data_IF_524812000345
#
_entry.id   IF_524812000345
#
_cell.length_a   1.000
_cell.length_b   1.000
_cell.length_c   1.000
_cell.angle_alpha   90.00
_cell.angle_beta   90.00
_cell.angle_gamma   90.00
#
_symmetry.space_group_name_H-M   'P 1'
#
loop_
_entity.id
_entity.type
_entity.pdbx_description
1 polymer ?
#
# COMPACT_ATOMS: atom_id res chain seq x y z
N UNK A 1 -44.14 -16.97 8.96
CA UNK A 1 -44.70 -16.10 8.18
C UNK A 1 -43.98 -14.75 7.95
N UNK A 2 -44.70 -14.40 6.50
CA UNK A 2 -43.22 -13.67 6.40
C UNK A 2 -43.61 -12.10 6.11
N UNK A 3 -43.25 -11.55 7.22
CA UNK A 3 -43.69 -10.27 7.48
C UNK A 3 -42.71 -9.53 6.57
N UNK A 4 -43.12 -9.46 4.95
CA UNK A 4 -42.05 -8.77 4.16
C UNK A 4 -43.06 -7.27 4.06
N UNK A 5 -43.08 -6.58 4.74
CA UNK A 5 -43.72 -5.29 4.79
C UNK A 5 -42.98 -4.27 3.97
N UNK A 6 -43.35 -3.18 3.17
CA UNK A 6 -42.42 -2.30 2.59
C UNK A 6 -42.37 -1.61 3.93
N UNK A 7 -42.29 -1.36 4.93
CA UNK A 7 -41.39 -1.00 6.44
C UNK A 7 -40.08 -1.72 5.69
N UNK A 8 -40.00 -3.12 5.90
CA UNK A 8 -38.70 -4.06 6.56
C UNK A 8 -37.76 -3.76 4.41
N UNK A 9 -38.07 -3.00 3.73
CA UNK A 9 -37.80 -2.84 2.76
C UNK A 9 -37.36 -1.51 2.46
N UNK A 10 -37.95 -0.49 3.11
CA UNK A 10 -37.85 1.07 3.16
C UNK A 10 -36.71 0.76 4.42
N UNK A 11 -36.31 0.31 5.45
CA UNK A 11 -35.22 0.45 6.30
C UNK A 11 -33.84 -0.33 5.55
N UNK A 12 -34.19 -1.45 4.72
CA UNK A 12 -32.69 -2.15 3.80
C UNK A 12 -32.24 -0.58 2.93
N UNK A 13 -33.03 -0.01 2.37
CA UNK A 13 -32.46 0.97 1.40
C UNK A 13 -31.88 1.67 2.38
N UNK A 14 -32.38 2.13 3.23
CA UNK A 14 -32.23 3.66 4.24
C UNK A 14 -30.84 3.12 5.19
N UNK A 15 -30.65 2.22 4.86
CA UNK A 15 -29.23 1.58 5.49
C UNK A 15 -28.04 1.02 4.10
N UNK A 16 -28.33 0.49 3.11
CA UNK A 16 -27.72 0.15 2.09
C UNK A 16 -27.38 1.58 1.70
N UNK A 17 -27.92 2.76 1.36
CA UNK A 17 -27.62 3.43 0.31
C UNK A 17 -26.59 4.40 1.01
N UNK A 18 -26.76 4.51 2.34
CA UNK A 18 -25.61 5.67 3.32
C UNK A 18 -24.15 4.58 2.98
N UNK A 19 -24.20 3.49 3.36
CA UNK A 19 -23.23 2.53 3.61
C UNK A 19 -22.68 2.38 2.54
N UNK A 20 -23.35 2.37 1.21
CA UNK A 20 -22.43 1.99 -0.31
C UNK A 20 -21.53 3.84 -0.33
N UNK A 21 -22.22 4.74 -0.63
CA UNK A 21 -22.15 5.96 -0.31
C UNK A 21 -20.45 6.12 0.50
N UNK A 22 -20.84 6.24 2.36
CA UNK A 22 -19.59 6.04 2.81
C UNK A 22 -18.41 5.16 2.54
N UNK A 23 -19.17 3.67 1.88
CA UNK A 23 -16.99 3.18 1.47
C UNK A 23 -17.37 3.67 0.10
N UNK A 24 -17.76 4.22 -0.51
CA UNK A 24 -17.53 5.16 -2.10
C UNK A 24 -16.81 5.97 -1.18
N UNK A 25 -17.18 7.08 -0.57
CA UNK A 25 -15.91 8.46 -0.46
C UNK A 25 -15.30 7.80 0.32
N UNK A 26 -14.96 6.77 1.23
CA UNK A 26 -13.90 6.68 1.86
C UNK A 26 -13.00 6.01 0.75
N UNK A 27 -13.26 5.09 -0.25
CA UNK A 27 -12.51 4.79 -1.13
C UNK A 27 -11.89 5.99 -2.16
N UNK A 28 -13.08 6.83 -2.53
CA UNK A 28 -11.96 7.47 -3.23
C UNK A 28 -11.14 8.67 -2.46
N UNK A 29 -11.39 9.13 -1.19
CA UNK A 29 -10.80 9.76 -0.71
C UNK A 29 -9.19 8.81 -0.25
N UNK A 30 -9.37 7.66 0.03
CA UNK A 30 -7.90 6.45 0.48
C UNK A 30 -7.21 6.65 -1.01
N UNK A 31 -7.44 6.50 -2.07
CA UNK A 31 -6.88 6.13 -3.98
C UNK A 31 -6.65 7.58 -4.10
N UNK A 32 -7.13 8.75 -3.75
CA UNK A 32 -7.03 10.41 -3.97
C UNK A 32 -5.19 10.58 -3.01
N UNK A 33 -4.95 10.23 -2.02
CA UNK A 33 -4.32 10.14 -1.01
C UNK A 33 -3.06 9.62 -1.61
N UNK A 34 -3.34 8.21 -1.86
CA UNK A 34 -2.01 6.98 -2.64
C UNK A 34 -2.10 8.25 -3.81
N UNK A 35 -2.84 8.47 -4.46
CA UNK A 35 -2.23 9.20 -5.89
C UNK A 35 -1.58 10.33 -5.70
N UNK A 36 -1.69 11.33 -4.59
CA UNK A 36 -1.02 12.32 -4.41
C UNK A 36 0.54 12.06 -3.69
N UNK A 37 0.86 11.19 -2.73
CA UNK A 37 1.97 10.46 -2.20
C UNK A 37 2.94 9.67 -3.21
N UNK A 38 1.95 9.03 -4.64
CA UNK A 38 2.96 8.46 -5.87
C UNK A 38 3.31 9.72 -6.50
N UNK A 39 2.67 10.71 -6.78
CA UNK A 39 2.97 11.64 -7.24
C UNK A 39 3.82 12.92 -6.63
N UNK A 40 3.97 12.76 -5.29
CA UNK A 40 4.94 13.41 -4.46
C UNK A 40 6.04 12.56 -4.49
N UNK A 41 6.43 11.24 -4.51
CA UNK A 41 7.63 10.67 -4.31
C UNK A 41 8.07 10.48 -5.99
N UNK A 42 7.32 10.61 -7.21
CA UNK A 42 7.98 10.89 -8.33
C UNK A 42 8.40 12.32 -8.78
N UNK A 43 7.74 13.40 -8.30
CA UNK A 43 8.28 14.72 -8.73
C UNK A 43 9.39 14.65 -7.58
N UNK A 44 9.51 13.78 -6.59
CA UNK A 44 10.60 14.14 -5.42
C UNK A 44 12.21 13.27 -6.42
N UNK A 45 11.88 12.22 -6.89
CA UNK A 45 12.56 11.60 -6.99
C UNK A 45 12.95 12.26 -8.43
N UNK A 46 12.20 13.00 -9.58
CA UNK A 46 12.35 13.68 -10.46
C UNK A 46 13.93 14.46 -10.17
N UNK A 47 13.44 14.85 -9.16
CA UNK A 47 14.66 16.25 -8.87
C UNK A 47 15.93 15.97 -8.05
N UNK A 48 17.21 15.96 -8.42
CA UNK A 48 17.83 16.05 -6.69
C UNK A 48 17.50 16.78 -5.85
N UNK A 49 17.30 15.72 -4.67
CA UNK A 49 17.06 15.99 -3.28
C UNK A 49 17.77 17.09 -3.14
N UNK A 50 17.68 18.17 -2.87
CA UNK A 50 18.72 19.51 -1.57
C UNK A 50 17.97 18.82 -0.54
N UNK A 51 18.37 18.08 0.71
CA UNK A 51 17.72 17.60 2.21
C UNK A 51 18.47 19.31 2.58
N UNK A 52 17.90 19.48 3.55
CA UNK A 52 17.95 20.92 4.70
C UNK A 52 18.94 20.39 5.53
N UNK A 53 20.43 21.08 6.14
CA UNK A 53 21.41 20.70 6.68
C UNK A 53 20.89 19.98 7.77
N UNK A 54 20.08 19.97 8.74
CA UNK A 54 19.67 19.50 9.79
C UNK A 54 19.33 18.28 9.93
N UNK A 55 18.05 17.52 8.44
CA UNK A 55 17.97 16.62 8.26
C UNK A 55 19.13 15.63 7.75
N UNK A 56 20.12 16.45 6.86
CA UNK A 56 21.57 15.72 6.55
C UNK A 56 22.44 15.33 8.05
N UNK A 57 22.50 16.67 8.76
CA UNK A 57 23.28 15.95 10.06
C UNK A 57 22.86 14.97 10.95
N UNK A 58 21.17 15.41 10.87
CA UNK A 58 20.55 14.41 12.25
C UNK A 58 20.81 12.57 11.29
N UNK A 59 20.61 12.55 10.22
CA UNK A 59 21.65 11.33 9.72
C UNK A 59 22.52 10.98 9.63
N UNK A 60 23.49 11.81 9.83
CA UNK A 60 24.60 11.72 9.51
C UNK A 60 25.26 10.44 11.41
N UNK A 61 25.01 11.94 11.89
CA UNK A 61 25.37 11.69 13.54
C UNK A 61 24.05 10.59 14.38
N UNK A 62 23.15 10.72 13.86
CA UNK A 62 22.32 9.57 14.84
C UNK A 62 22.03 8.09 13.76
N UNK A 63 22.16 8.01 12.48
CA UNK A 63 21.66 6.90 11.63
C UNK A 63 22.97 6.42 11.44
N UNK A 64 24.16 6.88 11.71
CA UNK A 64 25.58 6.65 11.15
C UNK A 64 25.53 6.48 9.73
N UNK A 65 24.99 7.23 8.77
CA UNK A 65 25.20 7.47 7.40
C UNK A 65 26.03 7.88 6.64
N UNK A 66 26.67 6.92 5.95
CA UNK A 66 27.47 7.72 5.37
C UNK A 66 27.33 9.49 4.55
N UNK A 67 28.29 10.06 4.19
CA UNK A 67 28.00 11.56 3.70
C UNK A 67 28.14 11.64 2.45
N UNK A 68 28.13 10.04 1.85
CA UNK A 68 28.51 10.23 0.20
C UNK A 68 27.12 10.15 -0.09
N UNK A 69 26.02 8.96 1.06
CA UNK A 69 24.90 8.24 0.50
C UNK A 69 23.58 9.16 1.53
N UNK A 70 23.98 10.10 2.14
CA UNK A 70 23.06 10.78 3.06
C UNK A 70 21.85 11.33 2.22
N UNK A 71 21.70 11.87 0.71
CA UNK A 71 20.46 12.19 0.17
C UNK A 71 19.89 10.86 0.02
N UNK A 72 20.46 10.19 -0.66
CA UNK A 72 19.38 8.47 -1.38
C UNK A 72 18.85 8.14 -0.38
N UNK A 73 19.86 8.06 1.23
CA UNK A 73 19.20 7.32 2.39
C UNK A 73 17.79 7.90 2.61
N UNK A 74 17.90 9.36 2.54
CA UNK A 74 17.07 10.38 2.96
C UNK A 74 15.63 10.32 2.41
N UNK A 75 15.48 10.65 0.85
CA UNK A 75 14.62 10.21 -0.02
C UNK A 75 13.92 8.51 0.19
N UNK A 76 14.59 7.32 0.06
CA UNK A 76 14.07 6.14 0.45
C UNK A 76 13.29 6.02 1.86
N UNK A 77 14.23 6.94 2.75
CA UNK A 77 13.61 6.39 4.23
C UNK A 77 11.98 7.35 4.20
N UNK A 78 11.62 8.91 3.67
CA UNK A 78 11.04 9.40 3.42
C UNK A 78 10.02 9.11 2.70
N UNK A 79 9.96 8.21 1.64
CA UNK A 79 9.32 7.39 0.80
C UNK A 79 8.91 6.42 1.48
N UNK A 80 9.27 5.63 2.25
CA UNK A 80 8.94 4.28 3.39
C UNK A 80 8.20 4.80 4.56
N UNK A 81 8.25 6.01 4.93
CA UNK A 81 7.74 6.72 6.16
C UNK A 81 5.86 7.06 5.66
N UNK A 82 6.36 7.56 4.85
CA UNK A 82 5.17 8.46 3.75
C UNK A 82 4.11 7.19 3.67
N UNK A 83 4.45 6.24 2.96
CA UNK A 83 3.79 4.86 1.89
C UNK A 83 3.36 3.87 3.88
N UNK A 84 4.16 4.02 4.79
CA UNK A 84 4.14 3.40 6.36
C UNK A 84 2.32 4.06 6.76
N UNK A 85 2.54 5.17 6.43
CA UNK A 85 1.52 5.85 7.29
C UNK A 85 0.10 5.76 6.39
N UNK A 86 0.18 5.49 4.85
CA UNK A 86 -1.37 5.14 4.47
C UNK A 86 -1.18 3.74 4.19
N UNK A 87 -0.95 2.39 4.17
CA UNK A 87 -1.49 1.23 4.64
C UNK A 87 -2.12 0.73 5.17
N UNK A 88 -2.57 1.87 6.41
CA UNK A 88 -3.53 1.29 7.41
C UNK A 88 -5.13 2.08 7.03
N UNK A 89 -4.71 3.12 6.15
CA UNK A 89 -6.02 3.39 5.87
C UNK A 89 -6.43 2.80 4.18
N UNK A 90 -5.57 2.21 3.60
CA UNK A 90 -6.06 1.29 2.64
C UNK A 90 -6.76 0.24 3.08
N UNK A 91 -6.12 -0.42 4.41
CA UNK A 91 -7.59 -1.52 4.51
C UNK A 91 -8.76 -1.40 5.30
N UNK A 92 -8.89 0.23 5.20
CA UNK A 92 -10.88 0.25 6.11
C UNK A 92 -11.53 -0.16 4.79
N UNK A 93 -11.11 0.85 3.43
CA UNK A 93 -12.13 0.37 2.65
C UNK A 93 -12.57 -0.83 2.26
N UNK A 94 -11.00 -1.98 1.95
CA UNK A 94 -11.33 -3.21 2.09
C UNK A 94 -11.89 -3.70 2.68
N UNK A 95 -11.92 -3.65 4.36
CA UNK A 95 -12.53 -4.33 5.48
C UNK A 95 -14.20 -4.15 5.07
N UNK A 96 -14.41 -2.78 4.85
CA UNK A 96 -16.12 -2.30 4.63
C UNK A 96 -16.44 -3.20 3.58
N UNK A 97 -15.78 -2.90 2.42
CA UNK A 97 -16.19 -4.12 1.37
C UNK A 97 -16.13 -5.56 1.69
N UNK A 98 -15.39 -6.04 2.54
CA UNK A 98 -15.75 -7.42 2.67
C UNK A 98 -16.64 -8.09 3.68
N UNK A 99 -16.59 -6.75 5.00
CA UNK A 99 -17.92 -7.30 5.71
C UNK A 99 -19.59 -6.81 5.25
N UNK A 100 -19.44 -6.00 4.11
CA UNK A 100 -20.77 -6.14 3.45
C UNK A 100 -21.40 -6.88 2.22
N UNK A 101 -20.05 -7.97 1.65
CA UNK A 101 -19.84 -8.90 1.42
C UNK A 101 -20.48 -9.95 1.87
N UNK A 102 -19.89 -9.76 3.78
CA UNK A 102 -20.20 -11.05 4.29
C UNK A 102 -21.70 -10.54 4.91
N UNK A 103 -22.15 -9.75 4.60
CA UNK A 103 -23.37 -9.42 5.26
C UNK A 103 -24.14 -9.84 4.73
N UNK A 104 -23.78 -10.22 2.97
CA UNK A 104 -24.77 -10.47 1.54
C UNK A 104 -24.60 -11.75 1.57
N UNK A 105 -23.71 -12.84 2.45
CA UNK A 105 -23.78 -13.92 2.01
C UNK A 105 -24.81 -14.67 2.25
N UNK A 106 -25.49 -16.03 1.59
CA UNK A 106 -27.22 -16.79 1.83
C UNK A 106 -26.50 -17.30 3.28
N UNK A 107 -25.77 -17.53 4.03
CA UNK A 107 -25.66 -18.18 4.90
C UNK A 107 -25.90 -17.24 6.40
N UNK A 108 -26.66 -15.65 5.85
CA UNK A 108 -26.44 -14.87 7.28
C UNK A 108 -27.74 -14.35 6.67
N UNK A 109 -28.18 -14.11 5.67
CA UNK A 109 -29.33 -13.95 5.04
C UNK A 109 -29.85 -14.27 3.66
N UNK A 110 -30.64 -14.92 3.20
CA UNK A 110 -30.96 -15.78 2.11
C UNK A 110 -31.93 -14.72 1.04
N UNK A 111 -31.67 -13.24 1.26
CA UNK A 111 -31.97 -12.02 0.56
C UNK A 111 -31.52 -12.08 -0.87
N UNK A 112 -32.35 -12.62 -1.83
CA UNK A 112 -32.03 -12.30 -3.58
C UNK A 112 -31.42 -11.43 -3.78
N UNK A 113 -30.10 -11.64 -4.00
CA UNK A 113 -28.81 -10.09 -4.09
C UNK A 113 -28.88 -10.13 -6.35
N UNK A 114 -29.16 -8.68 -6.64
CA UNK A 114 -29.39 -8.76 -7.82
C UNK A 114 -27.84 -8.32 -7.70
N UNK A 115 -27.31 -9.50 -9.37
CA UNK A 115 -26.16 -9.65 -9.55
C UNK A 115 -25.67 -8.40 -10.33
N UNK A 116 -25.98 -7.67 -10.19
CA UNK A 116 -25.29 -6.15 -10.36
C UNK A 116 -24.92 -5.06 -9.40
N UNK A 117 -25.58 -5.64 -8.10
CA UNK A 117 -24.49 -5.19 -6.76
C UNK A 117 -23.79 -5.47 -6.25
N UNK A 118 -23.77 -7.36 -6.66
CA UNK A 118 -22.35 -8.09 -6.59
C UNK A 118 -20.92 -7.72 -7.20
N UNK A 119 -21.39 -6.76 -8.76
CA UNK A 119 -20.23 -6.30 -9.82
C UNK A 119 -20.05 -4.86 -9.41
N UNK A 120 -20.79 -4.01 -8.76
CA UNK A 120 -20.61 -3.38 -7.58
C UNK A 120 -19.42 -3.33 -6.65
N UNK A 121 -19.53 -4.23 -6.14
CA UNK A 121 -18.29 -5.03 -4.82
C UNK A 121 -17.00 -5.06 -5.57
N UNK A 122 -17.45 -5.80 -6.38
CA UNK A 122 -15.64 -6.22 -6.99
C UNK A 122 -15.36 -5.15 -7.85
N UNK A 123 -16.15 -4.27 -8.50
CA UNK A 123 -15.28 -3.44 -9.42
C UNK A 123 -14.74 -2.25 -8.12
N UNK A 124 -15.60 -1.97 -6.69
CA UNK A 124 -14.85 -1.44 -5.34
C UNK A 124 -14.01 -1.99 -5.40
N UNK A 125 -13.81 -3.27 -4.90
CA UNK A 125 -12.72 -4.04 -4.28
C UNK A 125 -11.36 -3.54 -5.42
N UNK A 126 -11.42 -3.53 -6.48
CA UNK A 126 -10.71 -3.68 -7.56
C UNK A 126 -9.95 -1.99 -7.38
N UNK A 127 -10.87 -1.59 -7.08
CA UNK A 127 -10.51 0.37 -7.10
C UNK A 127 -9.48 0.35 -6.00
N UNK A 128 -10.16 0.34 -4.93
CA UNK A 128 -9.57 -0.38 -3.77
C UNK A 128 -8.39 -0.85 -4.11
N UNK A 129 -7.92 -1.91 -4.36
CA UNK A 129 -6.36 -2.61 -4.78
C UNK A 129 -5.44 -1.52 -5.59
N UNK A 130 -6.04 -0.68 -6.74
CA UNK A 130 -5.48 0.10 -7.56
C UNK A 130 -4.91 1.23 -6.72
N UNK A 131 -5.31 1.34 -5.38
CA UNK A 131 -4.45 2.59 -4.23
C UNK A 131 -3.06 2.16 -3.93
N UNK A 132 -2.96 0.29 -3.62
CA UNK A 132 -1.85 0.11 -2.88
C UNK A 132 -1.03 -0.24 -4.37
N UNK A 133 -1.04 -0.36 -5.31
CA UNK A 133 -0.80 -1.09 -6.48
C UNK A 133 -0.06 0.41 -7.00
N UNK A 134 -1.05 1.61 -6.63
CA UNK A 134 0.49 2.78 -7.21
C UNK A 134 1.35 3.18 -6.22
N UNK A 135 0.93 3.11 -4.86
CA UNK A 135 2.24 3.27 -4.24
C UNK A 135 3.35 2.15 -4.27
N UNK A 136 2.97 0.99 -4.54
CA UNK A 136 3.90 -0.47 -4.64
C UNK A 136 4.72 0.46 -5.77
N UNK A 137 4.13 0.65 -6.74
CA UNK A 137 5.01 0.99 -7.73
C UNK A 137 5.73 2.69 -8.15
N UNK A 138 5.43 3.61 -7.17
CA UNK A 138 6.12 4.65 -6.68
C UNK A 138 7.22 4.53 -5.95
N UNK A 139 7.13 3.45 -4.88
CA UNK A 139 7.53 2.89 -4.07
C UNK A 139 9.52 2.38 -4.63
N UNK A 140 8.85 1.68 -5.37
CA UNK A 140 9.87 0.60 -6.21
C UNK A 140 10.55 1.75 -7.16
N UNK A 141 10.23 2.48 -7.80
CA UNK A 141 11.12 3.68 -8.61
C UNK A 141 11.56 4.69 -7.98
N UNK A 142 11.75 4.89 -6.68
CA UNK A 142 12.48 5.80 -5.88
C UNK A 142 13.61 4.65 -5.82
N UNK A 143 13.58 3.46 -5.11
CA UNK A 143 14.19 2.65 -4.71
C UNK A 143 15.38 2.65 -5.67
N UNK A 144 14.25 2.00 -7.13
CA UNK A 144 15.58 2.22 -8.28
C UNK A 144 16.64 2.43 -8.54
N UNK A 145 15.67 3.85 -8.23
CA UNK A 145 16.82 5.70 -8.66
C UNK A 145 17.72 5.98 -7.96
N UNK A 146 17.33 5.38 -6.14
CA UNK A 146 18.13 5.57 -5.71
C UNK A 146 19.44 4.39 -5.87
N UNK A 147 19.01 3.53 -5.85
CA UNK A 147 20.28 2.29 -5.67
C UNK A 147 21.05 2.57 -7.27
N UNK A 148 20.52 2.96 -8.83
CA UNK A 148 20.90 3.63 -9.78
C UNK A 148 22.02 5.19 -9.16
N UNK A 149 21.91 5.71 -8.61
CA UNK A 149 22.54 6.76 -8.09
C UNK A 149 23.66 6.38 -7.08
N UNK A 150 23.95 5.21 -6.34
CA UNK A 150 24.85 4.63 -5.70
C UNK A 150 25.72 4.28 -6.20
N UNK A 151 25.15 3.41 -7.32
CA UNK A 151 26.22 2.79 -8.31
C UNK A 151 26.76 3.63 -9.08
N UNK A 152 26.39 4.55 -9.87
CA UNK A 152 26.63 5.92 -10.18
C UNK A 152 27.76 6.35 -9.92
N UNK A 153 27.87 6.88 -8.59
CA UNK A 153 28.40 7.25 -7.18
C UNK A 153 30.02 5.80 -7.71
N UNK A 154 29.71 4.45 -7.41
CA UNK A 154 30.46 3.87 -6.82
C UNK A 154 31.52 3.80 -8.15
N UNK A 155 30.77 3.97 -9.83
CA UNK A 155 31.51 3.79 -10.74
C UNK A 155 32.42 4.97 -11.09
N UNK A 156 32.19 6.71 -10.95
CA UNK A 156 32.84 7.66 -10.45
C UNK A 156 33.85 7.46 -9.46
N UNK A 157 34.08 6.80 -8.27
CA UNK A 157 35.30 6.90 -7.17
C UNK A 157 35.90 5.56 -7.90
N UNK A 158 35.51 4.64 -8.80
CA UNK A 158 36.32 3.86 -9.16
C UNK A 158 37.08 4.21 -10.39
N UNK A 159 36.88 4.92 -11.14
CA UNK A 159 37.30 5.97 -12.33
C UNK A 159 38.48 6.98 -11.46
N UNK A 160 37.82 7.24 -10.42
CA UNK A 160 39.33 8.74 -9.79
C UNK A 160 40.81 8.03 -9.83
N UNK A 161 41.08 6.58 -10.63
CA UNK A 161 42.60 6.48 -10.47
C UNK A 161 42.83 6.01 -9.02
N UNK A 162 43.01 6.82 -7.83
CA UNK A 162 42.93 5.65 -6.70
C UNK A 162 41.96 6.24 -5.90
N UNK A 163 41.23 4.31 -5.99
CA UNK A 163 39.60 4.16 -5.59
C UNK A 163 39.85 3.97 -4.46
N UNK A 164 39.09 4.74 -3.20
CA UNK A 164 38.76 5.01 -1.99
C UNK A 164 37.90 3.45 -1.78
N UNK A 165 38.99 2.32 -1.17
CA UNK A 165 37.91 1.28 -1.31
C UNK A 165 37.23 1.82 0.26
N UNK A 166 37.54 2.53 1.04
CA UNK A 166 36.28 2.52 2.22
C UNK A 166 35.30 3.17 1.87
N UNK A 167 35.17 4.04 1.11
CA UNK A 167 34.26 4.82 0.59
C UNK A 167 33.33 3.93 -0.34
N UNK A 168 33.78 3.03 -1.40
CA UNK A 168 33.05 2.06 -1.95
C UNK A 168 32.43 1.16 -1.19
N UNK A 169 33.31 0.39 -0.02
CA UNK A 169 32.58 -0.67 0.20
C UNK A 169 31.28 -0.06 1.44
N UNK A 170 31.53 1.67 1.42
CA UNK A 170 30.35 1.99 2.56
C UNK A 170 29.35 1.94 1.69
N UNK A 171 29.66 2.65 0.58
CA UNK A 171 28.31 2.50 -0.40
C UNK A 171 27.61 1.69 -0.65
N UNK A 172 28.45 0.45 -0.68
CA UNK A 172 27.83 -1.12 -0.91
C UNK A 172 27.34 -1.36 0.00
N UNK A 173 27.55 -1.38 1.42
CA UNK A 173 26.81 -1.31 2.58
C UNK A 173 25.08 -0.97 2.80
N UNK A 174 25.03 0.79 1.94
CA UNK A 174 23.76 1.09 2.20
C UNK A 174 22.55 0.21 1.02
N UNK A 175 24.00 0.24 -0.39
CA UNK A 175 23.31 -0.27 -1.37
C UNK A 175 21.89 -1.61 -0.73
N UNK A 176 22.50 -2.58 0.03
CA UNK A 176 22.41 -3.62 0.92
C UNK A 176 21.13 -3.49 1.68
N UNK A 177 21.44 -2.17 2.38
CA UNK A 177 20.52 -1.63 3.25
C UNK A 177 19.03 -1.25 2.58
N UNK A 178 19.28 -0.71 1.69
CA UNK A 178 18.17 0.06 1.12
C UNK A 178 17.72 -1.59 -0.05
N UNK A 179 18.15 -2.08 -0.19
CA UNK A 179 17.70 -3.64 -1.16
C UNK A 179 16.93 -4.22 0.11
N UNK A 180 17.73 -4.09 1.38
CA UNK A 180 16.59 -4.98 2.29
C UNK A 180 15.57 -4.65 3.24
N UNK A 181 15.41 -3.03 2.96
CA UNK A 181 14.38 -2.51 3.60
C UNK A 181 13.06 -2.55 3.03
N UNK A 182 12.26 -3.09 4.00
CA UNK A 182 11.12 -3.96 4.03
C UNK A 182 9.85 -2.99 4.77
N UNK A 183 9.98 -1.16 4.97
CA UNK A 183 9.17 -0.62 5.23
C UNK A 183 8.03 -0.31 4.29
N UNK A 184 7.14 0.37 4.36
CA UNK A 184 5.99 1.05 3.90
C UNK A 184 5.38 -0.17 3.08
N UNK A 185 5.35 0.91 1.42
CA UNK A 185 5.17 0.44 0.47
C UNK A 185 6.64 -0.69 -0.19
N UNK A 186 7.85 -0.43 0.53
CA UNK A 186 8.53 -1.25 -0.06
C UNK A 186 8.29 -3.14 0.37
N UNK A 187 6.97 -3.24 1.27
CA UNK A 187 6.65 -4.33 1.85
C UNK A 187 5.95 -4.84 0.72
N UNK A 188 6.07 -6.39 0.60
CA UNK A 188 4.94 -6.79 -0.32
C UNK A 188 3.37 -7.02 0.63
N UNK A 189 2.64 -6.65 -0.36
CA UNK A 189 1.03 -6.79 0.08
C UNK A 189 0.73 -7.94 1.07
N UNK A 190 1.57 -8.62 1.07
CA UNK A 190 0.73 -9.92 1.74
C UNK A 190 1.74 -10.34 2.70
N UNK A 191 2.90 -9.47 3.33
CA UNK A 191 2.80 -9.36 4.65
C UNK A 191 2.61 -8.10 5.71
N UNK A 192 1.24 -8.07 5.21
CA UNK A 192 0.95 -6.90 6.22
C UNK A 192 0.26 -7.24 7.42
N UNK A 193 0.79 -6.44 8.45
CA UNK A 193 0.32 -6.72 9.92
C UNK A 193 -1.12 -7.20 10.41
N UNK A 194 -1.83 -6.78 9.65
CA UNK A 194 -2.91 -6.64 10.21
C UNK A 194 -3.70 -8.02 9.34
N UNK A 195 -2.92 -8.42 8.42
CA UNK A 195 -3.13 -9.20 7.74
C UNK A 195 -2.68 -10.69 8.05
N UNK A 196 -1.37 -10.51 8.93
CA UNK A 196 -1.09 -11.74 9.82
C UNK A 196 -1.56 -12.23 11.51
N UNK A 197 -1.77 -10.60 11.57
CA UNK A 197 -3.03 -10.75 12.93
C UNK A 197 -4.46 -11.45 12.60
N UNK A 198 -5.05 -11.96 11.59
CA UNK A 198 -5.92 -12.53 11.13
C UNK A 198 -5.74 -13.91 11.01
N UNK A 199 -4.19 -14.30 10.56
CA UNK A 199 -4.16 -15.66 9.93
C UNK A 199 -3.07 -15.85 8.46
N UNK A 200 -3.21 -14.48 8.00
CA UNK A 200 -2.39 -14.38 6.78
C UNK A 200 -3.48 -14.75 5.59
N UNK A 201 -2.42 -14.93 4.49
CA UNK A 201 -3.65 -15.32 3.27
C UNK A 201 -3.93 -16.41 3.53
N UNK A 202 -3.96 -17.13 4.03
CA UNK A 202 -4.16 -18.72 4.18
C UNK A 202 -6.21 -18.65 5.22
N UNK A 203 -5.73 -17.22 6.00
CA UNK A 203 -7.57 -17.59 6.79
C UNK A 203 -8.37 -16.28 5.48
N UNK A 204 -7.74 -15.57 4.19
CA UNK A 204 -8.46 -14.86 3.44
C UNK A 204 -9.17 -15.68 2.84
N UNK A 205 -7.87 -16.48 1.74
CA UNK A 205 -8.05 -17.91 0.86
C UNK A 205 -9.41 -18.55 1.22
N UNK A 206 -9.49 -19.17 2.92
CA UNK A 206 -10.62 -19.83 3.55
C UNK A 206 -12.00 -19.14 3.43
N UNK A 207 -11.49 -17.79 3.52
CA UNK A 207 -12.97 -16.85 3.65
C UNK A 207 -13.94 -16.79 2.23
N UNK A 208 -12.41 -16.03 1.60
CA UNK A 208 -13.02 -16.53 -0.06
C UNK A 208 -13.66 -17.68 -0.35
N UNK A 209 -12.85 -18.64 -0.73
CA UNK A 209 -13.15 -19.81 -0.60
C UNK A 209 -14.79 -20.65 -0.07
N UNK A 210 -14.88 -20.11 1.13
CA UNK A 210 -16.52 -20.19 1.93
C UNK A 210 -17.49 -19.31 1.30
N UNK A 211 -16.91 -18.23 1.02
CA UNK A 211 -17.81 -17.24 -0.11
C UNK A 211 -18.37 -17.29 -1.06
N UNK A 212 -16.88 -18.10 -1.72
CA UNK A 212 -17.52 -18.74 -3.09
C UNK A 212 -18.35 -20.28 -3.25
N UNK A 213 -17.93 -20.85 -2.47
CA UNK A 213 -19.22 -22.35 -2.34
C UNK A 213 -20.47 -21.72 -1.55
N UNK A 214 -20.50 -20.46 -0.65
CA UNK A 214 -22.07 -20.67 -0.31
C UNK A 214 -22.68 -19.47 -1.21
N UNK A 215 -22.03 -18.93 -2.41
CA UNK A 215 -22.40 -18.07 -3.61
C UNK A 215 -22.74 -19.28 -4.88
N UNK A 216 -22.86 -21.00 -4.43
CA UNK A 216 -22.56 -21.34 -5.77
C UNK A 216 -21.39 -21.44 -6.97
N UNK A 217 -20.66 -20.43 -6.93
CA UNK A 217 -19.61 -20.04 -7.97
C UNK A 217 -18.22 -21.49 -7.88
N UNK A 218 -19.07 -22.40 -8.31
CA UNK A 218 -17.72 -23.40 -8.11
C UNK A 218 -16.65 -23.25 -8.89
N UNK A 219 -15.14 -22.91 -8.25
CA UNK A 219 -14.13 -23.21 -9.28
C UNK A 219 -13.43 -25.04 -9.54
#
# INVERSE_FOLDING_TARGET
MPVRGDFAHDIHYWILIPSIGATLWLITWVVENARLCERLITHLSANPSLWHKEATDWAINHKKVAPECVHDWLDVHLVARLTATMQPLIFGPVLCIALLLMARSPAIDDWDVPWGLELIYITMLLYAISAEVMLQRGATSARTKALNQLIDKISAERNLGKPDEVVIKRIESEIERIRNLREGAFRPWYEWPLLQSFGGFGSLWVALQYLAGVWGLGL
#
